data_IF_596347606900
#
_entry.id   IF_596347606900
#
_cell.length_a   1.000
_cell.length_b   1.000
_cell.length_c   1.000
_cell.angle_alpha   90.00
_cell.angle_beta   90.00
_cell.angle_gamma   90.00
#
_symmetry.space_group_name_H-M   'P 1'
#
loop_
_entity.id
_entity.type
_entity.pdbx_description
1 polymer ?
#
# COMPACT_ATOMS: atom_id res chain seq x y z
N UNK A 1 16.11 -17.40 13.45
CA UNK A 1 15.55 -16.04 13.59
C UNK A 1 16.45 -15.15 13.88
N UNK A 2 17.01 -13.80 13.09
CA UNK A 2 17.85 -12.74 13.56
C UNK A 2 18.18 -12.41 14.50
N UNK A 3 19.36 -12.11 15.25
CA UNK A 3 19.67 -11.77 16.36
C UNK A 3 19.61 -10.44 16.61
N UNK A 4 19.46 -9.44 15.36
CA UNK A 4 18.81 -7.70 15.14
C UNK A 4 17.52 -7.82 15.70
N UNK A 5 16.76 -9.23 14.78
CA UNK A 5 15.03 -8.54 15.51
C UNK A 5 14.82 -8.35 16.81
N UNK A 6 15.31 -10.05 16.90
CA UNK A 6 15.60 -10.62 18.77
C UNK A 6 15.39 -9.36 19.94
N UNK A 7 16.74 -8.64 19.29
CA UNK A 7 17.28 -7.30 20.36
C UNK A 7 16.26 -6.38 20.56
N UNK A 8 15.28 -5.80 18.70
CA UNK A 8 14.54 -4.76 18.95
C UNK A 8 12.84 -5.29 19.30
N UNK A 9 13.29 -6.70 20.02
CA UNK A 9 11.29 -7.29 20.00
C UNK A 9 10.67 -6.98 18.59
N UNK A 10 11.65 -7.54 17.44
CA UNK A 10 10.61 -7.89 16.52
C UNK A 10 10.88 -9.26 16.44
N UNK A 11 9.36 -9.92 15.33
CA UNK A 11 9.84 -11.12 14.68
C UNK A 11 8.86 -10.81 13.50
N UNK A 12 9.29 -11.99 12.15
CA UNK A 12 8.92 -11.80 10.96
C UNK A 12 7.28 -12.47 11.47
N UNK A 13 6.44 -12.14 10.65
CA UNK A 13 5.48 -12.72 10.69
C UNK A 13 4.98 -13.08 8.96
N UNK A 14 4.43 -14.32 8.88
CA UNK A 14 4.25 -14.62 7.07
C UNK A 14 2.80 -14.35 6.77
N UNK A 15 3.03 -13.83 5.43
CA UNK A 15 2.03 -12.95 5.12
C UNK A 15 1.62 -13.54 3.27
N UNK A 16 0.21 -14.21 3.18
CA UNK A 16 0.14 -14.55 1.83
C UNK A 16 0.61 -13.73 0.53
N UNK A 17 1.54 -14.33 -0.67
CA UNK A 17 1.79 -13.35 -1.84
C UNK A 17 0.58 -13.55 -2.69
N UNK A 18 -0.28 -13.23 -2.38
CA UNK A 18 -1.51 -13.08 -3.67
C UNK A 18 -1.28 -11.42 -4.23
N UNK A 19 -0.54 -10.93 -4.20
CA UNK A 19 -1.12 -9.39 -4.91
C UNK A 19 -1.00 -8.18 -3.88
N UNK A 20 -1.42 -8.43 -2.72
CA UNK A 20 -2.15 -7.99 -1.58
C UNK A 20 -0.98 -7.83 -0.30
N UNK A 21 0.02 -8.41 -0.51
CA UNK A 21 1.08 -8.45 0.70
C UNK A 21 1.03 -7.75 1.63
N UNK A 22 1.16 -6.58 0.97
CA UNK A 22 1.57 -4.79 1.37
C UNK A 22 0.82 -4.93 1.96
N UNK A 23 -0.84 -4.41 1.88
CA UNK A 23 -1.80 -3.98 2.83
C UNK A 23 -2.00 -5.18 3.72
N UNK A 24 -1.95 -6.23 3.30
CA UNK A 24 -1.73 -7.55 4.23
C UNK A 24 -1.47 -7.24 5.65
N UNK A 25 0.31 -6.92 5.50
CA UNK A 25 0.99 -6.55 6.13
C UNK A 25 1.15 -5.30 7.31
N UNK A 26 0.46 -4.22 6.41
CA UNK A 26 -0.15 -3.08 7.01
C UNK A 26 -1.39 -3.41 8.28
N UNK A 27 -1.75 -4.03 7.43
CA UNK A 27 -3.20 -4.06 8.52
C UNK A 27 -3.01 -5.48 9.70
N UNK A 28 -1.88 -6.30 9.41
CA UNK A 28 -1.62 -6.76 10.30
C UNK A 28 -1.12 -6.03 11.79
N UNK A 29 -0.05 -5.18 10.95
CA UNK A 29 0.73 -4.36 11.81
C UNK A 29 -0.27 -3.08 12.62
N UNK A 30 -1.27 -2.57 11.89
CA UNK A 30 -2.64 -1.62 12.28
C UNK A 30 -3.34 -2.56 13.48
N UNK A 31 -3.72 -3.46 13.23
CA UNK A 31 -4.46 -4.21 14.10
C UNK A 31 -3.82 -4.91 15.71
N UNK A 32 -2.47 -5.57 15.21
CA UNK A 32 -1.57 -6.06 16.57
C UNK A 32 -0.35 -4.74 17.66
N UNK A 33 -0.29 -3.59 16.53
CA UNK A 33 -0.11 -2.43 17.60
C UNK A 33 -0.60 -1.36 17.79
N UNK A 34 -1.88 -1.06 16.85
CA UNK A 34 -2.69 0.08 16.73
C UNK A 34 -4.29 -0.02 17.83
N UNK A 35 -4.15 -1.38 17.77
CA UNK A 35 -5.32 -1.90 17.50
C UNK A 35 -6.88 -1.26 16.83
N UNK A 36 -6.15 -1.29 15.71
CA UNK A 36 -6.93 -0.64 14.29
C UNK A 36 -7.36 -1.74 13.63
N UNK A 37 -8.42 -2.34 13.37
CA UNK A 37 -9.02 -2.84 11.80
C UNK A 37 -8.93 -2.23 10.59
N UNK A 38 -7.99 -2.57 9.92
CA UNK A 38 -8.95 -1.67 8.38
C UNK A 38 -8.35 -3.01 7.27
N UNK A 39 -9.70 -3.42 6.81
CA UNK A 39 -9.48 -4.71 5.64
C UNK A 39 -8.03 -4.23 4.35
N UNK A 40 -7.86 -4.82 3.62
CA UNK A 40 -7.06 -4.50 2.27
C UNK A 40 -7.87 -3.43 1.38
N UNK A 41 -9.33 -3.67 0.96
CA UNK A 41 -9.97 -2.83 0.56
C UNK A 41 -10.15 -1.09 0.93
N UNK A 42 -10.26 -1.05 2.32
CA UNK A 42 -10.13 0.28 3.18
C UNK A 42 -8.65 0.76 2.92
N UNK A 43 -7.95 0.03 2.59
CA UNK A 43 -6.49 0.62 2.72
C UNK A 43 -6.67 0.95 1.40
N UNK A 44 -6.65 -0.16 0.22
CA UNK A 44 -6.43 0.78 -0.89
C UNK A 44 -7.44 1.98 -1.18
N UNK A 45 -8.57 1.92 -0.63
CA UNK A 45 -9.17 3.47 -0.98
C UNK A 45 -8.73 4.47 -0.02
N UNK A 46 -8.08 4.23 1.17
CA UNK A 46 -7.47 5.16 1.87
C UNK A 46 -6.50 6.06 0.57
N UNK A 47 -5.43 5.12 0.12
CA UNK A 47 -4.36 4.91 -0.89
C UNK A 47 -5.05 5.97 -1.43
N UNK A 48 -6.05 5.21 -2.70
CA UNK A 48 -6.32 5.90 -3.84
C UNK A 48 -7.34 7.39 -3.49
N UNK A 49 -7.66 7.74 -2.66
CA UNK A 49 -8.52 9.42 -2.13
C UNK A 49 -7.26 10.17 -1.80
N UNK A 50 -5.72 9.40 -1.19
CA UNK A 50 -4.56 10.00 -0.63
C UNK A 50 -3.91 10.82 -2.06
N UNK A 51 -3.99 10.02 -2.94
CA UNK A 51 -3.09 9.90 -4.57
C UNK A 51 -4.11 11.72 -5.26
N UNK A 52 -5.52 10.95 -4.80
CA UNK A 52 -6.46 12.01 -5.64
C UNK A 52 -6.03 13.76 -4.89
N UNK A 53 -6.09 13.55 -3.29
CA UNK A 53 -5.87 15.23 -3.41
C UNK A 53 -4.49 15.16 -3.15
N UNK A 54 -3.78 14.62 -3.59
CA UNK A 54 -2.50 15.18 -3.56
C UNK A 54 -1.56 14.26 -5.17
N UNK A 55 -2.06 14.89 -5.95
CA UNK A 55 -2.16 14.20 -7.34
C UNK A 55 -1.10 14.70 -7.69
N UNK A 56 -0.48 16.27 -7.83
CA UNK A 56 0.35 16.47 -8.80
C UNK A 56 2.27 16.04 -7.80
N UNK A 57 1.91 15.53 -6.69
CA UNK A 57 2.88 14.54 -5.53
C UNK A 57 3.27 13.91 -6.29
N UNK A 58 2.50 12.87 -6.56
CA UNK A 58 2.72 11.57 -7.09
C UNK A 58 2.37 10.82 -8.41
N UNK A 59 1.83 12.49 -9.14
CA UNK A 59 1.65 11.51 -10.61
C UNK A 59 3.68 11.82 -11.42
N UNK A 60 4.36 12.34 -10.93
CA UNK A 60 4.98 12.02 -11.11
C UNK A 60 5.87 10.49 -11.10
N UNK A 61 5.63 9.96 -10.33
CA UNK A 61 6.03 9.00 -9.86
C UNK A 61 4.97 7.13 -10.55
N UNK A 62 3.89 8.15 -11.01
CA UNK A 62 2.66 7.30 -11.73
C UNK A 62 2.97 6.73 -13.21
N UNK A 63 3.69 5.81 -13.72
CA UNK A 63 4.07 5.80 -15.07
C UNK A 63 2.55 4.15 -15.76
N UNK A 64 2.18 4.38 -17.07
CA UNK A 64 1.46 3.48 -17.73
C UNK A 64 2.68 2.34 -17.70
N UNK A 65 2.10 1.00 -17.17
CA UNK A 65 3.34 -0.15 -17.13
C UNK A 65 3.35 -0.62 -18.61
N UNK A 66 2.55 -0.47 -19.83
CA UNK A 66 2.84 -0.99 -21.12
C UNK A 66 3.67 0.28 -21.99
N UNK A 67 3.49 1.74 -21.22
CA UNK A 67 4.02 3.18 -22.39
C UNK A 67 5.59 3.38 -21.70
N UNK A 68 5.40 3.43 -20.02
CA UNK A 68 6.40 3.81 -18.91
C UNK A 68 6.29 5.25 -19.01
N UNK A 69 5.13 5.81 -19.74
CA UNK A 69 5.40 7.16 -19.74
C UNK A 69 4.28 7.65 -18.53
N UNK A 70 3.90 9.03 -18.20
CA UNK A 70 3.03 9.33 -17.80
C UNK A 70 1.68 9.66 -17.30
N UNK A 71 0.87 8.96 -16.00
CA UNK A 71 -0.60 8.41 -16.52
C UNK A 71 -0.96 10.04 -17.10
N UNK A 72 -1.80 9.72 -17.76
CA UNK A 72 -2.85 10.73 -17.96
C UNK A 72 -3.75 10.84 -16.79
N UNK A 73 -4.71 11.89 -17.21
CA UNK A 73 -5.77 12.47 -15.44
C UNK A 73 -6.68 11.23 -15.63
N UNK A 74 -6.90 10.52 -16.90
CA UNK A 74 -7.89 9.37 -17.13
C UNK A 74 -7.21 8.46 -16.39
N UNK A 75 -6.60 8.13 -16.69
CA UNK A 75 -5.87 6.65 -16.27
C UNK A 75 -4.84 6.67 -15.13
N UNK A 76 -5.13 8.13 -14.34
CA UNK A 76 -5.01 8.50 -12.52
C UNK A 76 -6.22 7.72 -12.15
N UNK A 77 -7.40 8.54 -12.90
CA UNK A 77 -8.96 8.24 -11.93
C UNK A 77 -9.26 6.90 -12.32
N UNK A 78 -8.92 5.74 -13.48
CA UNK A 78 -9.31 4.29 -13.43
C UNK A 78 -7.67 3.56 -12.34
N UNK A 79 -6.88 3.84 -12.48
CA UNK A 79 -5.86 3.65 -11.63
C UNK A 79 -6.63 3.24 -9.84
N UNK A 80 -7.08 4.99 -9.26
CA UNK A 80 -7.86 4.77 -8.07
C UNK A 80 -9.25 4.24 -8.03
N UNK A 81 -9.70 3.89 -9.05
CA UNK A 81 -11.21 3.28 -9.05
C UNK A 81 -11.10 1.83 -9.13
N UNK A 82 -9.58 1.01 -9.27
CA UNK A 82 -9.03 -0.81 -9.12
C UNK A 82 -9.22 -1.05 -7.84
#
# INVERSE_FOLDING_TARGET
>A
MSARLRERKLKVYSIPSDGDCLYRAVSHQLETKHNRIKSVDDLRNDVAMNIRENKEEYMQFMCHPDTGLNLTDVELETYCNK
#
